data_IF_111765749427
#
_entry.id   IF_111765749427
#
_cell.length_a   1.000
_cell.length_b   1.000
_cell.length_c   1.000
_cell.angle_alpha   90.00
_cell.angle_beta   90.00
_cell.angle_gamma   90.00
#
_symmetry.space_group_name_H-M   'P 1'
#
loop_
_entity.id
_entity.type
_entity.pdbx_description
1 polymer ?
#
# COMPACT_ATOMS: atom_id res chain seq x y z
N UNK A 1 -23.99 24.43 17.35
CA UNK A 1 -22.60 24.92 17.16
C UNK A 1 -21.62 24.01 17.53
N UNK A 2 -21.30 23.05 16.38
CA UNK A 2 -20.58 21.85 16.97
C UNK A 2 -18.93 21.80 17.38
N UNK A 3 -18.62 23.32 17.92
CA UNK A 3 -17.46 23.55 18.19
C UNK A 3 -16.54 22.72 19.75
N UNK A 4 -17.97 22.29 20.31
CA UNK A 4 -17.82 21.72 21.68
C UNK A 4 -17.20 20.60 21.36
N UNK A 5 -17.53 19.84 20.76
CA UNK A 5 -16.97 18.73 20.56
C UNK A 5 -16.00 18.25 19.87
N UNK A 6 -15.28 19.41 18.93
CA UNK A 6 -13.93 19.28 17.96
C UNK A 6 -13.14 19.68 19.07
N UNK A 7 -13.38 20.78 20.02
CA UNK A 7 -11.80 20.86 21.25
C UNK A 7 -12.10 19.91 21.85
N UNK A 8 -12.85 18.89 22.36
CA UNK A 8 -12.69 17.90 23.36
C UNK A 8 -12.27 16.71 22.73
N UNK A 9 -11.96 16.44 21.58
CA UNK A 9 -11.23 15.47 20.86
C UNK A 9 -9.77 15.71 20.42
N UNK A 10 -9.75 16.94 20.22
CA UNK A 10 -8.72 17.40 19.51
C UNK A 10 -7.33 16.75 19.96
N UNK A 11 -7.39 16.86 21.51
CA UNK A 11 -6.35 16.48 22.20
C UNK A 11 -6.04 15.16 21.94
N UNK A 12 -6.77 14.44 21.33
CA UNK A 12 -7.03 12.88 21.49
C UNK A 12 -6.39 12.41 19.50
N UNK A 13 -6.10 13.43 18.72
CA UNK A 13 -5.96 13.04 17.32
C UNK A 13 -4.78 13.33 17.47
N UNK A 14 -3.51 12.60 18.29
CA UNK A 14 -2.17 12.74 17.66
C UNK A 14 -2.09 11.24 17.44
N UNK A 15 -2.15 10.96 15.82
CA UNK A 15 -1.75 9.95 15.41
C UNK A 15 0.11 9.77 16.24
N UNK A 16 0.52 8.86 16.88
CA UNK A 16 1.62 8.74 17.30
C UNK A 16 2.69 8.30 16.84
N UNK A 17 3.51 8.83 16.71
CA UNK A 17 4.29 8.65 15.56
C UNK A 17 4.69 7.26 14.87
N UNK A 18 3.43 6.94 14.49
CA UNK A 18 2.65 5.35 14.19
C UNK A 18 3.32 5.39 12.40
N UNK A 19 4.52 4.53 12.58
CA UNK A 19 5.75 4.77 11.02
C UNK A 19 5.06 3.19 10.42
N UNK A 20 4.16 3.83 9.38
CA UNK A 20 3.10 2.83 8.68
C UNK A 20 3.56 1.64 8.13
N UNK A 21 3.58 1.03 7.99
CA UNK A 21 3.84 -0.38 8.00
C UNK A 21 3.84 -0.42 6.62
N UNK A 22 5.59 -0.01 5.79
CA UNK A 22 5.63 -0.31 4.56
C UNK A 22 5.78 -1.84 4.06
N UNK A 23 4.75 -2.35 3.01
CA UNK A 23 5.43 -3.64 2.11
C UNK A 23 6.33 -3.57 1.07
N UNK A 24 7.28 -3.99 1.43
CA UNK A 24 8.64 -4.30 -0.09
C UNK A 24 7.85 -4.57 -0.69
N UNK A 25 7.59 -4.68 -2.34
CA UNK A 25 7.09 -5.54 -3.52
C UNK A 25 8.07 -6.81 -4.24
N UNK A 26 9.16 -6.47 -3.45
CA UNK A 26 10.48 -7.65 -3.99
C UNK A 26 10.54 -8.45 -3.14
N UNK A 27 9.95 -8.33 -2.13
CA UNK A 27 10.55 -9.11 -0.50
C UNK A 27 8.83 -9.54 -0.40
N UNK A 28 7.73 -9.18 -0.45
CA UNK A 28 6.48 -9.86 0.31
C UNK A 28 6.12 -11.18 -0.41
N UNK A 29 5.52 -11.57 0.41
CA UNK A 29 4.61 -12.91 -0.30
C UNK A 29 3.38 -12.32 -0.40
N UNK A 30 2.73 -13.67 -1.50
CA UNK A 30 0.96 -12.86 -1.84
C UNK A 30 0.47 -12.81 -0.53
N UNK A 31 0.29 -13.73 0.51
CA UNK A 31 0.26 -13.16 1.75
C UNK A 31 0.05 -11.79 2.49
N UNK A 32 1.20 -11.61 2.44
CA UNK A 32 1.62 -10.15 3.10
C UNK A 32 1.50 -9.06 1.74
N UNK A 33 0.94 -9.40 0.76
CA UNK A 33 0.63 -8.46 -0.40
C UNK A 33 -1.39 -8.21 0.04
N UNK A 34 -1.46 -9.39 0.15
CA UNK A 34 -3.37 -9.85 0.39
C UNK A 34 -3.52 -9.38 1.27
N UNK A 35 -3.34 -8.99 2.69
CA UNK A 35 -3.28 -8.56 4.54
C UNK A 35 -3.51 -6.68 3.39
N UNK A 36 -3.45 -6.25 2.56
CA UNK A 36 -3.33 -5.18 1.99
C UNK A 36 -4.75 -5.05 1.62
N UNK A 37 -5.79 -3.94 2.49
CA UNK A 37 -7.00 -3.75 1.87
C UNK A 37 -7.20 -3.37 0.27
N UNK A 38 -6.20 -2.85 -0.39
CA UNK A 38 -6.23 -2.50 -2.27
C UNK A 38 -5.70 -3.50 -2.75
N UNK A 39 -4.71 -4.45 -2.27
CA UNK A 39 -4.15 -5.71 -2.92
C UNK A 39 -4.71 -6.96 -3.01
N UNK A 40 -5.88 -7.32 -3.12
CA UNK A 40 -6.32 -8.34 -2.60
C UNK A 40 -5.40 -9.62 -3.63
N UNK A 41 -6.08 -10.75 -3.01
CA UNK A 41 -5.30 -11.85 -4.15
C UNK A 41 -4.79 -12.00 -5.37
N UNK A 42 -5.86 -11.74 -6.18
CA UNK A 42 -5.58 -11.37 -7.72
C UNK A 42 -4.48 -10.23 -8.25
N UNK A 43 -4.43 -9.32 -7.30
CA UNK A 43 -2.77 -8.42 -7.57
C UNK A 43 -2.08 -8.54 -7.21
N UNK A 44 -1.95 -9.17 -5.77
CA UNK A 44 -0.93 -10.03 -5.17
C UNK A 44 0.01 -10.90 -5.81
N UNK A 45 -0.75 -11.67 -6.57
CA UNK A 45 -0.63 -12.98 -6.93
C UNK A 45 0.27 -12.00 -8.66
N UNK A 46 -0.36 -11.32 -9.57
CA UNK A 46 0.03 -10.85 -10.24
C UNK A 46 1.14 -10.39 -9.98
N UNK A 47 1.47 -8.96 -8.69
CA UNK A 47 2.42 -8.60 -8.58
C UNK A 47 3.59 -9.51 -8.41
N UNK A 48 3.78 -10.97 -7.78
CA UNK A 48 4.69 -11.89 -7.75
C UNK A 48 5.11 -12.56 -8.99
N UNK A 49 3.79 -12.96 -10.17
CA UNK A 49 4.07 -13.56 -11.26
C UNK A 49 4.96 -12.52 -12.50
N UNK A 50 4.69 -11.20 -11.82
CA UNK A 50 5.24 -9.94 -12.34
C UNK A 50 7.04 -9.71 -12.65
N UNK A 51 7.31 -9.96 -10.70
CA UNK A 51 8.45 -10.10 -10.56
C UNK A 51 9.32 -11.09 -10.82
N UNK A 52 8.72 -12.26 -10.65
CA UNK A 52 9.24 -13.77 -11.33
C UNK A 52 9.64 -14.12 -12.54
N UNK A 53 8.65 -13.27 -13.74
CA UNK A 53 8.70 -12.91 -15.20
C UNK A 53 10.04 -11.87 -15.78
N UNK A 54 9.93 -10.80 -15.10
CA UNK A 54 10.30 -9.72 -15.48
C UNK A 54 11.54 -9.00 -14.42
N UNK A 55 11.87 -9.97 -13.31
CA UNK A 55 13.11 -9.34 -12.76
C UNK A 55 12.40 -8.42 -11.12
N UNK A 56 13.46 -7.35 -10.67
CA UNK A 56 12.70 -7.18 -9.49
C UNK A 56 12.27 -5.52 -9.94
N UNK A 57 11.03 -4.86 -9.24
CA UNK A 57 10.82 -3.86 -9.27
C UNK A 57 11.96 -2.73 -8.98
N UNK A 58 12.22 -1.37 -9.67
CA UNK A 58 13.42 -0.71 -9.29
C UNK A 58 12.75 0.60 -8.24
N UNK A 59 10.78 0.75 -9.01
CA UNK A 59 10.55 1.82 -8.00
C UNK A 59 8.85 1.10 -7.99
N UNK A 60 8.15 1.86 -6.95
CA UNK A 60 6.92 1.27 -6.67
C UNK A 60 6.36 1.59 -7.77
N UNK A 61 6.44 2.76 -8.93
CA UNK A 61 5.42 3.28 -10.15
C UNK A 61 5.65 1.88 -10.79
N UNK A 62 6.51 0.70 -10.93
CA UNK A 62 6.65 -0.05 -11.87
C UNK A 62 5.29 -1.36 -11.89
N UNK A 63 4.70 -1.23 -10.66
CA UNK A 63 3.07 -2.20 -10.32
C UNK A 63 2.60 -1.95 -11.35
N UNK A 64 2.72 0.01 -11.67
CA UNK A 64 1.39 -0.02 -12.54
C UNK A 64 1.41 -0.64 -14.31
N UNK A 65 2.76 -0.99 -13.87
CA UNK A 65 3.00 -2.01 -15.65
C UNK A 65 1.71 -3.42 -15.65
N UNK A 66 1.52 -3.58 -14.57
CA UNK A 66 0.65 -4.75 -14.19
C UNK A 66 -0.63 -4.52 -14.60
N UNK A 67 -1.74 -5.09 -15.61
CA UNK A 67 -2.68 -4.22 -15.91
C UNK A 67 -3.72 -4.90 -15.24
N UNK A 68 -3.91 -5.15 -14.13
CA UNK A 68 -5.01 -5.19 -13.33
C UNK A 68 -4.64 -4.09 -12.01
N UNK A 69 -3.75 -3.41 -12.06
CA UNK A 69 -3.53 -2.16 -11.31
C UNK A 69 -4.01 -0.66 -12.23
N UNK A 70 -5.01 -0.41 -11.51
CA UNK A 70 -5.30 0.75 -12.08
C UNK A 70 -4.50 2.28 -11.33
N UNK A 71 -4.90 3.38 -12.01
CA UNK A 71 -4.54 4.31 -11.05
C UNK A 71 -4.99 4.64 -9.96
N UNK A 72 -6.05 4.38 -9.32
CA UNK A 72 -6.83 4.88 -8.30
C UNK A 72 -6.73 3.57 -7.05
N UNK A 73 -6.20 2.07 -7.64
CA UNK A 73 -5.57 1.29 -6.35
C UNK A 73 -4.12 2.04 -6.59
N UNK A 74 -3.29 2.16 -7.11
CA UNK A 74 -1.83 2.65 -7.04
C UNK A 74 -2.03 3.76 -6.44
N UNK A 75 -2.51 4.90 -6.34
CA UNK A 75 -2.74 5.93 -5.41
C UNK A 75 -2.87 5.32 -3.80
N UNK A 76 -3.90 4.76 -4.11
CA UNK A 76 -4.54 4.27 -2.43
C UNK A 76 -3.19 3.66 -2.12
N UNK A 77 -2.51 2.62 -2.53
CA UNK A 77 -1.38 1.46 -2.39
C UNK A 77 -0.04 1.71 -2.02
N UNK A 78 0.38 2.64 -2.87
CA UNK A 78 1.74 3.51 -3.34
C UNK A 78 2.29 4.39 -2.19
N UNK A 79 1.73 4.89 -1.09
CA UNK A 79 2.16 5.39 0.37
C UNK A 79 2.82 4.24 1.34
N UNK A 80 1.87 2.90 1.58
CA UNK A 80 2.17 2.04 1.60
C UNK A 80 3.02 0.90 1.45
N UNK A 81 3.79 1.15 0.36
CA UNK A 81 4.62 0.21 -0.57
C UNK A 81 6.11 0.86 -0.63
N UNK A 82 6.97 0.08 -0.65
CA UNK A 82 8.46 -0.10 -1.06
C UNK A 82 8.90 -0.78 -1.97
N UNK A 83 9.46 -0.26 -2.55
CA UNK A 83 10.82 -0.82 -3.95
C UNK A 83 12.55 -1.06 -3.16
N UNK A 84 12.47 -1.71 -2.17
CA UNK A 84 14.16 -2.24 -2.03
C UNK A 84 14.71 -3.23 -2.59
#
# INVERSE_FOLDING_TARGET
MPDSVFQKIKGRLVIGNSSVKKLNINTATVDELKTHPYLRYNIANAVVQYRLQHGSFSTVSDIKKIMMITEEIYNKAAPYLIAK
#
